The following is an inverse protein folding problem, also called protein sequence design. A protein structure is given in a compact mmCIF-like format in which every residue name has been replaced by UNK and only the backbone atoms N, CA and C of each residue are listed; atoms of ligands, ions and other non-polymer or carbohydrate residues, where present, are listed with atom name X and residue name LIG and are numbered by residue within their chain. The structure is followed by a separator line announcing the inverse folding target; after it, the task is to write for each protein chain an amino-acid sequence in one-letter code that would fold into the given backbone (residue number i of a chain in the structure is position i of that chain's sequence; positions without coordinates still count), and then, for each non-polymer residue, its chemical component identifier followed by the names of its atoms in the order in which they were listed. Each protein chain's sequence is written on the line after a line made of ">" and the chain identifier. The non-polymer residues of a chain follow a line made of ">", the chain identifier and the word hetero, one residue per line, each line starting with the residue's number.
data_IF_972780145416
#
_entry.id   IF_972780145416
#
_cell.length_a   1.000
_cell.length_b   1.000
_cell.length_c   1.000
_cell.angle_alpha   90.00
_cell.angle_beta   90.00
_cell.angle_gamma   90.00
#
_symmetry.space_group_name_H-M   'P 1'
#
loop_
_entity.id
_entity.type
_entity.pdbx_description
1 polymer ?
#
# COMPACT_ATOMS: atom_id res chain seq x y z
N UNK A 1 -10.27 0.68 -22.43
CA UNK A 1 -10.71 0.32 -21.05
C UNK A 1 -11.62 -0.63 -21.49
N UNK A 2 -12.01 -2.44 -20.70
CA UNK A 2 -13.02 -3.47 -21.39
C UNK A 2 -14.46 -2.42 -20.87
N UNK A 3 -15.56 -2.40 -21.98
CA UNK A 3 -16.82 -1.63 -21.34
C UNK A 3 -17.77 -2.79 -21.21
N UNK A 4 -17.45 -4.46 -21.11
CA UNK A 4 -17.83 -5.56 -20.65
C UNK A 4 -17.07 -6.37 -19.89
N UNK A 5 -17.61 -6.69 -19.12
CA UNK A 5 -17.05 -8.04 -17.80
C UNK A 5 -17.86 -9.08 -18.00
N UNK A 6 -17.71 -10.38 -18.41
CA UNK A 6 -18.15 -11.10 -18.23
C UNK A 6 -18.23 -11.88 -16.43
N UNK A 7 -19.47 -12.64 -15.94
CA UNK A 7 -19.16 -13.60 -14.37
C UNK A 7 -19.94 -14.25 -14.78
N UNK A 8 -18.64 -15.74 -14.93
CA UNK A 8 -19.05 -16.89 -15.19
C UNK A 8 -19.22 -17.60 -13.99
N UNK A 9 -20.65 -18.02 -13.77
CA UNK A 9 -21.14 -18.71 -12.35
C UNK A 9 -21.41 -19.74 -12.65
N UNK A 10 -21.90 -20.67 -11.34
CA UNK A 10 -22.65 -22.09 -11.04
C UNK A 10 -23.50 -22.12 -12.02
N UNK A 11 -24.59 -20.83 -11.84
CA UNK A 11 -25.79 -20.63 -12.14
C UNK A 11 -25.97 -20.18 -13.78
N UNK A 12 -25.02 -20.29 -14.45
CA UNK A 12 -24.82 -19.09 -15.83
C UNK A 12 -24.30 -17.79 -16.00
N UNK A 13 -24.14 -17.36 -16.95
CA UNK A 13 -23.00 -16.44 -17.36
C UNK A 13 -24.24 -15.00 -17.30
N UNK A 14 -23.35 -13.90 -16.22
CA UNK A 14 -24.03 -12.90 -16.17
C UNK A 14 -22.87 -12.01 -17.13
N UNK A 15 -23.30 -11.22 -17.53
CA UNK A 15 -23.05 -10.33 -18.46
C UNK A 15 -22.81 -8.66 -17.80
N UNK A 16 -21.81 -8.13 -17.37
CA UNK A 16 -21.84 -6.52 -16.82
C UNK A 16 -21.63 -5.58 -17.97
N UNK A 17 -22.31 -4.62 -18.17
CA UNK A 17 -21.94 -3.48 -19.19
C UNK A 17 -21.05 -2.11 -17.71
N UNK A 18 -19.78 -1.66 -18.44
CA UNK A 18 -18.96 -0.77 -17.38
C UNK A 18 -19.79 0.62 -18.14
N UNK A 19 -19.62 1.38 -17.27
CA UNK A 19 -20.51 2.96 -17.32
C UNK A 19 -19.10 3.29 -17.25
N UNK A 20 -17.94 3.58 -17.88
CA UNK A 20 -16.77 3.81 -17.87
C UNK A 20 -16.88 5.84 -18.11
N UNK A 21 -17.68 5.69 -18.37
CA UNK A 21 -17.64 7.75 -18.74
C UNK A 21 -18.61 8.25 -17.47
N UNK A 22 -19.57 7.42 -16.55
CA UNK A 22 -19.49 7.85 -15.61
C UNK A 22 -18.56 7.77 -14.07
N UNK A 23 -18.50 6.20 -14.03
CA UNK A 23 -17.04 6.09 -12.71
C UNK A 23 -16.10 5.22 -13.54
N UNK A 24 -14.93 5.90 -14.12
CA UNK A 24 -13.53 5.88 -15.01
C UNK A 24 -12.69 4.62 -13.97
N UNK A 25 -12.88 5.33 -13.10
CA UNK A 25 -11.62 4.82 -11.68
C UNK A 25 -11.82 3.77 -11.35
N UNK A 26 -13.35 3.68 -11.52
CA UNK A 26 -13.95 1.97 -10.35
C UNK A 26 -14.21 1.15 -11.41
N UNK A 27 -14.17 1.35 -12.65
CA UNK A 27 -14.45 0.75 -13.92
C UNK A 27 -13.13 -0.20 -14.32
N UNK A 28 -12.27 0.97 -14.51
CA UNK A 28 -10.86 0.15 -14.32
C UNK A 28 -10.49 -0.61 -13.50
N UNK A 29 -10.24 0.03 -12.40
CA UNK A 29 -9.72 -1.19 -11.39
C UNK A 29 -10.53 -2.46 -11.14
N UNK A 30 -11.87 -2.60 -11.20
CA UNK A 30 -12.37 -3.29 -11.51
C UNK A 30 -12.57 -4.58 -12.54
N UNK A 31 -11.87 -3.68 -13.98
CA UNK A 31 -11.98 -4.55 -15.20
C UNK A 31 -10.15 -5.19 -15.01
N UNK A 32 -9.00 -4.39 -14.56
CA UNK A 32 -7.74 -4.73 -14.27
C UNK A 32 -8.06 -5.99 -12.96
N UNK A 33 -8.71 -5.81 -12.36
CA UNK A 33 -8.47 -7.09 -11.52
C UNK A 33 -9.18 -8.32 -12.05
N UNK A 34 -10.53 -7.94 -12.73
CA UNK A 34 -11.00 -9.71 -13.26
C UNK A 34 -9.83 -9.83 -14.46
N UNK A 35 -9.02 -9.19 -15.14
CA UNK A 35 -8.52 -9.51 -16.23
C UNK A 35 -6.92 -10.26 -15.18
N UNK A 36 -6.55 -9.96 -14.40
CA UNK A 36 -5.98 -10.64 -13.29
C UNK A 36 -6.54 -11.99 -12.39
N UNK A 37 -7.59 -12.13 -12.97
CA UNK A 37 -8.41 -13.69 -12.13
C UNK A 37 -8.34 -12.95 -11.02
N UNK A 38 -8.76 -12.31 -10.20
CA UNK A 38 -8.41 -11.50 -8.47
C UNK A 38 -9.72 -12.09 -7.85
N UNK A 39 -11.47 -12.09 -8.91
CA UNK A 39 -12.13 -12.50 -8.44
C UNK A 39 -12.80 -14.36 -8.89
N UNK A 40 -12.11 -14.67 -9.41
CA UNK A 40 -12.21 -16.26 -9.58
C UNK A 40 -12.37 -17.04 -8.38
N UNK A 41 -13.33 -17.96 -8.54
CA UNK A 41 -13.60 -19.19 -7.20
C UNK A 41 -14.03 -18.04 -6.13
N UNK A 42 -14.35 -16.37 -6.11
CA UNK A 42 -15.12 -16.01 -5.32
C UNK A 42 -16.62 -16.16 -5.12
N UNK A 43 -17.20 -16.23 -4.31
CA UNK A 43 -18.69 -16.35 -3.72
C UNK A 43 -19.77 -15.46 -3.55
N UNK A 44 -20.78 -15.45 -3.59
CA UNK A 44 -21.67 -14.66 -3.63
C UNK A 44 -21.96 -14.68 -2.10
N UNK A 45 -21.28 -13.59 -1.19
CA UNK A 45 -21.65 -14.08 0.28
C UNK A 45 -22.96 -13.68 1.13
N UNK A 46 -23.20 -12.85 0.12
CA UNK A 46 -24.54 -12.15 0.47
C UNK A 46 -25.78 -11.34 -0.79
N UNK A 47 -27.16 -12.34 -0.51
CA UNK A 47 -27.74 -12.87 -1.24
C UNK A 47 -29.15 -11.85 -0.66
N UNK A 48 -29.71 -10.74 -0.64
CA UNK A 48 -31.15 -10.00 -0.67
C UNK A 48 -32.19 -10.32 -2.02
N UNK A 49 -33.08 -10.54 -2.04
CA UNK A 49 -34.32 -11.04 -2.43
C UNK A 49 -34.73 -9.48 -2.96
N UNK A 50 -34.84 -9.42 -4.23
CA UNK A 50 -35.06 -8.09 -4.96
C UNK A 50 -34.32 -6.66 -4.80
N UNK A 51 -33.42 -6.99 -4.17
CA UNK A 51 -32.43 -5.76 -4.16
C UNK A 51 -30.92 -6.14 -4.56
N UNK A 52 -30.24 -7.01 -3.93
CA UNK A 52 -29.19 -6.98 -4.25
C UNK A 52 -28.15 -8.62 -3.90
N UNK A 53 -27.35 -8.68 -5.11
CA UNK A 53 -25.82 -10.12 -4.65
C UNK A 53 -24.80 -9.19 -4.10
N UNK A 54 -24.08 -9.77 -3.96
CA UNK A 54 -22.71 -9.42 -2.85
C UNK A 54 -21.61 -9.98 -3.29
N UNK A 55 -20.88 -10.53 -4.12
CA UNK A 55 -19.48 -10.76 -3.84
C UNK A 55 -18.33 -10.27 -4.10
N UNK A 56 -17.00 -11.16 -4.21
CA UNK A 56 -15.81 -10.55 -4.76
C UNK A 56 -14.81 -10.30 -3.90
N UNK A 57 -15.17 -10.62 -2.62
CA UNK A 57 -14.18 -11.10 -1.61
C UNK A 57 -13.52 -12.09 -1.65
N UNK A 58 -12.21 -12.47 -1.96
CA UNK A 58 -11.89 -13.76 -1.79
C UNK A 58 -11.65 -14.66 -1.05
N UNK A 59 -11.79 -13.92 0.61
CA UNK A 59 -12.20 -15.08 1.59
C UNK A 59 -13.76 -15.21 1.75
N UNK A 60 -14.50 -14.75 1.13
CA UNK A 60 -16.26 -15.43 0.94
C UNK A 60 -16.61 -14.71 2.36
N UNK A 61 -16.19 -14.44 3.29
CA UNK A 61 -16.53 -13.54 4.61
C UNK A 61 -17.30 -12.30 4.62
N UNK A 62 -17.72 -11.46 3.19
CA UNK A 62 -18.09 -10.28 3.06
C UNK A 62 -16.95 -9.12 3.67
N UNK A 63 -16.26 -9.76 4.97
CA UNK A 63 -14.92 -8.60 5.29
C UNK A 63 -13.72 -7.85 4.76
N UNK A 64 -14.08 -8.41 3.34
CA UNK A 64 -12.78 -7.71 2.89
C UNK A 64 -11.63 -8.70 2.64
N UNK A 65 -10.20 -7.96 2.48
CA UNK A 65 -8.71 -8.60 2.27
C UNK A 65 -8.10 -7.91 3.10
N UNK A 66 -6.82 -7.72 2.98
CA UNK A 66 -5.85 -7.06 3.89
C UNK A 66 -5.23 -5.89 3.52
N UNK A 67 -5.17 -5.19 4.40
CA UNK A 67 -4.80 -3.65 3.36
C UNK A 67 -3.61 -3.22 4.39
N UNK A 68 -2.60 -2.42 3.42
CA UNK A 68 -1.24 -2.11 4.19
C UNK A 68 -1.89 -0.64 4.02
N UNK A 69 -1.89 0.58 4.78
CA UNK A 69 -1.16 1.63 5.25
C UNK A 69 0.59 2.07 4.90
N UNK A 70 0.96 2.61 4.26
CA UNK A 70 1.93 2.86 3.90
C UNK A 70 2.65 4.63 3.94
N UNK A 71 3.66 5.06 4.55
CA UNK A 71 3.61 6.32 4.40
C UNK A 71 5.06 6.60 4.64
N UNK A 72 5.76 7.73 3.44
CA UNK A 72 6.59 7.91 3.49
C UNK A 72 7.82 8.73 4.54
N UNK A 73 8.32 8.33 5.01
CA UNK A 73 9.51 8.49 6.12
C UNK A 73 10.99 8.59 5.57
N UNK A 74 11.91 8.90 6.46
CA UNK A 74 13.45 9.38 6.59
C UNK A 74 13.77 8.72 7.65
N UNK A 75 15.29 7.46 7.18
CA UNK A 75 16.04 7.32 7.96
C UNK A 75 16.55 8.03 8.70
N UNK A 76 16.57 9.06 8.53
CA UNK A 76 17.02 10.64 9.35
C UNK A 76 16.32 10.34 10.83
N UNK A 77 14.78 9.92 10.81
CA UNK A 77 13.98 10.21 11.72
C UNK A 77 14.16 8.86 12.78
N UNK A 78 14.78 8.03 12.81
CA UNK A 78 15.83 7.27 13.86
C UNK A 78 16.29 7.76 14.88
N UNK A 79 16.07 7.48 16.23
CA UNK A 79 16.63 8.29 17.00
C UNK A 79 17.59 7.50 17.70
N UNK A 80 17.25 5.94 17.32
CA UNK A 80 18.58 5.53 17.27
C UNK A 80 19.34 5.09 16.67
N UNK A 81 19.62 5.56 15.32
CA UNK A 81 20.71 5.53 14.59
C UNK A 81 21.35 7.09 14.05
N UNK A 82 20.86 8.24 15.44
CA UNK A 82 21.23 9.26 15.17
C UNK A 82 22.76 9.05 15.42
N UNK A 83 23.83 9.37 14.29
CA UNK A 83 25.01 9.42 14.70
C UNK A 83 25.69 10.99 14.28
N UNK A 84 25.51 11.57 13.27
CA UNK A 84 25.74 13.03 12.71
C UNK A 84 24.93 14.29 13.05
N UNK A 85 23.86 14.34 13.72
CA UNK A 85 23.44 15.43 14.25
C UNK A 85 22.99 16.53 13.05
N UNK A 86 22.55 17.82 13.04
CA UNK A 86 22.07 18.84 12.38
C UNK A 86 20.66 18.10 11.87
N UNK A 87 19.85 19.26 10.76
CA UNK A 87 18.77 19.10 10.27
C UNK A 87 18.05 19.07 10.81
N UNK A 88 17.69 19.47 12.34
CA UNK A 88 17.28 19.23 13.54
C UNK A 88 15.28 18.85 13.07
N UNK A 89 15.11 20.31 12.61
CA UNK A 89 13.31 20.38 12.05
C UNK A 89 13.11 19.22 11.16
N UNK A 90 13.85 18.78 10.26
CA UNK A 90 13.44 17.66 9.39
C UNK A 90 13.51 16.21 10.27
N UNK A 91 14.55 16.00 11.43
CA UNK A 91 15.05 14.79 11.87
C UNK A 91 13.51 14.57 12.59
N UNK A 92 13.00 15.77 13.56
CA UNK A 92 12.34 15.54 14.20
C UNK A 92 10.91 15.50 13.72
N UNK A 93 10.68 15.87 12.22
CA UNK A 93 9.66 15.76 11.52
C UNK A 93 9.12 14.37 11.09
N UNK A 94 10.30 13.72 10.53
CA UNK A 94 10.38 12.42 10.33
C UNK A 94 10.23 11.37 11.25
N UNK A 95 10.66 11.64 12.44
CA UNK A 95 10.73 10.63 14.01
C UNK A 95 9.26 11.16 13.95
N UNK A 96 8.60 12.26 14.33
CA UNK A 96 7.09 12.80 14.57
C UNK A 96 6.65 11.66 12.79
N UNK A 97 6.72 11.28 12.37
CA UNK A 97 5.78 10.72 11.03
C UNK A 97 5.88 9.09 11.39
N UNK A 98 7.31 8.59 12.10
CA UNK A 98 7.48 7.37 12.47
C UNK A 98 6.64 6.79 13.62
N UNK A 99 6.15 7.82 14.72
CA UNK A 99 5.53 7.60 16.15
C UNK A 99 3.84 7.97 15.89
N UNK A 100 3.49 8.78 14.36
CA UNK A 100 2.36 9.09 14.51
C UNK A 100 1.74 7.70 13.77
N UNK A 101 2.91 6.89 12.97
CA UNK A 101 2.35 5.79 12.41
C UNK A 101 2.35 4.18 13.34
N UNK A 102 3.29 4.75 14.03
CA UNK A 102 3.29 3.37 15.35
C UNK A 102 2.62 3.56 15.75
N UNK A 103 1.62 4.61 16.42
CA UNK A 103 0.43 5.12 17.14
C UNK A 103 -0.76 4.29 16.27
N UNK A 104 -0.89 5.25 14.67
CA UNK A 104 -2.14 4.70 13.86
C UNK A 104 -2.02 3.10 14.54
N UNK A 105 -0.92 2.59 13.67
CA UNK A 105 -1.18 0.69 13.85
C UNK A 105 -1.49 -0.03 14.92
N UNK A 106 -0.78 0.91 16.05
CA UNK A 106 -1.58 0.29 17.51
C UNK A 106 -2.88 0.51 17.72
N UNK A 107 -3.61 1.45 16.74
CA UNK A 107 -5.31 1.83 16.87
C UNK A 107 -6.19 0.37 15.82
N UNK A 108 -5.05 0.61 14.96
CA UNK A 108 -5.82 -0.39 13.85
C UNK A 108 -5.74 -2.24 14.45
N UNK A 109 -4.73 -2.10 14.90
CA UNK A 109 -4.49 -3.84 15.85
C UNK A 109 -6.06 -4.02 16.84
N UNK A 110 -6.24 -2.77 17.25
CA UNK A 110 -7.84 -3.02 17.69
C UNK A 110 -8.70 -2.51 17.17
N UNK A 111 -9.31 -2.06 16.27
CA UNK A 111 -10.34 -1.99 15.43
C UNK A 111 -10.18 -2.92 14.00
N UNK A 112 -9.11 -3.18 13.35
CA UNK A 112 -8.95 -4.57 12.76
C UNK A 112 -8.50 -5.50 12.44
N UNK A 113 -7.66 -5.81 13.75
CA UNK A 113 -7.06 -7.27 13.53
C UNK A 113 -5.78 -7.18 13.19
N UNK A 114 -5.64 -8.10 12.14
CA UNK A 114 -5.38 -8.37 10.89
C UNK A 114 -5.42 -8.00 9.38
N UNK A 115 -6.58 -7.23 9.79
CA UNK A 115 -6.96 -7.18 8.26
C UNK A 115 -6.31 -5.26 7.88
N UNK A 116 -5.49 -4.91 8.74
CA UNK A 116 -5.66 -3.23 8.66
C UNK A 116 -3.93 -3.29 9.23
N UNK A 117 -3.06 -3.23 8.69
CA UNK A 117 -1.23 -2.66 9.65
C UNK A 117 -0.78 -1.30 8.67
N UNK A 118 -0.17 -0.57 9.50
CA UNK A 118 0.26 0.81 9.02
C UNK A 118 2.30 0.17 9.07
N UNK A 119 2.89 0.80 7.91
CA UNK A 119 4.27 1.23 7.79
C UNK A 119 4.53 2.28 7.81
N UNK A 120 6.32 2.71 8.33
CA UNK A 120 6.47 3.94 7.22
C UNK A 120 7.98 3.48 6.07
N UNK A 121 8.01 3.98 5.35
CA UNK A 121 9.02 3.74 4.37
C UNK A 121 10.04 4.79 4.27
N UNK A 122 11.24 4.37 4.11
CA UNK A 122 12.33 5.02 3.49
C UNK A 122 12.66 4.84 2.00
N UNK A 123 12.49 5.87 0.85
CA UNK A 123 12.90 5.85 -0.24
C UNK A 123 14.14 5.29 -0.52
N UNK A 124 15.36 5.44 0.21
CA UNK A 124 16.51 6.28 -0.37
C UNK A 124 16.65 7.44 -0.66
N UNK A 125 17.93 7.98 -1.30
CA UNK A 125 17.99 9.20 -2.24
C UNK A 125 17.61 9.14 -3.62
N UNK A 126 16.36 9.61 -3.52
CA UNK A 126 15.65 9.53 -5.01
C UNK A 126 16.03 11.34 -5.57
N UNK A 127 16.51 11.04 -6.56
CA UNK A 127 16.25 12.27 -7.85
C UNK A 127 14.85 13.16 -7.77
N UNK A 128 14.68 13.86 -7.00
CA UNK A 128 13.21 15.01 -6.76
C UNK A 128 14.10 16.22 -6.92
N UNK A 129 12.91 17.07 -7.21
CA UNK A 129 12.92 18.83 -7.14
C UNK A 129 13.66 18.80 -5.43
N UNK A 130 12.75 18.00 -4.21
CA UNK A 130 13.08 17.93 -2.88
C UNK A 130 14.56 17.79 -2.77
N UNK A 131 15.17 17.04 -3.55
CA UNK A 131 16.63 16.76 -3.01
C UNK A 131 18.15 16.87 -4.60
N UNK A 132 17.60 17.74 -4.76
CA UNK A 132 18.23 18.31 -5.93
C UNK A 132 19.77 19.23 -5.37
N UNK A 133 19.57 19.59 -4.43
CA UNK A 133 20.92 20.42 -3.67
C UNK A 133 21.53 19.87 -2.80
N UNK A 134 20.97 18.05 -2.87
CA UNK A 134 21.82 17.29 -1.93
C UNK A 134 22.49 16.33 -2.84
N UNK A 135 22.82 16.19 -4.47
CA UNK A 135 23.24 15.26 -5.12
C UNK A 135 24.19 14.72 -5.02
N UNK A 136 25.16 16.26 -4.94
CA UNK A 136 26.69 15.92 -5.24
C UNK A 136 27.11 15.06 -4.19
N UNK A 137 26.46 14.97 -2.88
CA UNK A 137 26.91 14.48 -1.33
C UNK A 137 26.69 13.09 -1.75
N UNK A 138 26.28 12.40 -2.69
CA UNK A 138 25.64 11.33 -2.82
C UNK A 138 26.70 10.70 -3.63
N UNK A 139 27.16 9.34 -3.09
CA UNK A 139 27.66 8.38 -4.12
C UNK A 139 26.48 8.04 -5.47
N UNK A 140 26.92 8.05 -6.71
CA UNK A 140 25.67 7.93 -7.42
C UNK A 140 24.88 6.87 -7.79
N UNK A 141 25.83 5.56 -7.54
CA UNK A 141 25.19 4.30 -6.96
C UNK A 141 24.16 4.19 -6.18
N UNK A 142 24.12 5.60 -5.08
CA UNK A 142 23.17 5.69 -4.01
C UNK A 142 22.12 6.50 -4.42
N UNK A 143 21.88 7.69 -5.80
CA UNK A 143 21.04 8.11 -6.01
C UNK A 143 20.23 7.46 -7.11
N UNK A 144 18.75 7.68 -6.43
CA UNK A 144 18.13 6.54 -7.18
C UNK A 144 16.87 7.24 -8.56
N UNK A 145 16.70 6.85 -8.96
CA UNK A 145 15.14 7.73 -9.88
C UNK A 145 14.26 7.18 -9.43
N UNK A 146 12.72 7.78 -9.51
CA UNK A 146 11.77 7.73 -8.90
C UNK A 146 11.02 6.51 -8.93
N UNK A 147 11.16 5.95 -10.49
CA UNK A 147 10.80 4.39 -10.97
C UNK A 147 11.72 3.66 -10.04
N UNK A 148 12.54 3.44 -9.76
CA UNK A 148 12.95 2.49 -9.00
C UNK A 148 13.24 2.53 -7.72
N UNK A 149 13.26 3.72 -7.13
CA UNK A 149 12.79 3.90 -5.67
C UNK A 149 11.09 3.32 -5.27
N UNK A 150 10.44 3.42 -6.36
CA UNK A 150 8.87 3.06 -6.41
C UNK A 150 8.55 1.72 -6.41
N UNK A 151 9.52 1.12 -7.39
CA UNK A 151 9.29 -0.01 -7.76
C UNK A 151 10.36 -0.86 -6.05
N UNK A 152 11.18 -0.89 -5.83
CA UNK A 152 11.75 -1.15 -4.41
C UNK A 152 10.59 -1.00 -3.05
N UNK A 153 10.48 0.17 -3.07
CA UNK A 153 9.42 0.03 -1.96
C UNK A 153 7.91 -0.57 -2.18
N UNK A 154 7.47 -0.88 -3.36
CA UNK A 154 6.43 -1.96 -3.75
C UNK A 154 7.10 -3.21 -3.47
N UNK A 155 8.11 -3.91 -3.78
CA UNK A 155 8.94 -5.19 -3.43
C UNK A 155 8.91 -5.24 -2.16
N UNK A 156 9.14 -4.47 -1.09
CA UNK A 156 9.24 -4.41 0.36
C UNK A 156 7.58 -4.43 0.89
N UNK A 157 6.57 -3.60 0.13
CA UNK A 157 5.55 -3.81 1.06
C UNK A 157 4.61 -5.05 0.34
N UNK A 158 5.00 -5.41 -0.43
CA UNK A 158 4.29 -6.76 -1.11
C UNK A 158 4.85 -7.82 -0.49
N UNK A 159 6.32 -7.82 0.49
CA UNK A 159 6.87 -8.94 1.33
C UNK A 159 6.41 -8.39 2.73
N UNK A 160 5.27 -7.72 2.94
CA UNK A 160 5.47 -7.09 4.62
C UNK A 160 3.96 -8.28 5.01
N UNK A 161 4.15 -8.80 6.62
CA UNK A 161 3.46 -9.76 7.39
C UNK A 161 2.84 -8.86 8.47
N UNK A 162 2.15 -9.37 9.48
CA UNK A 162 1.24 -8.30 10.23
C UNK A 162 2.49 -8.55 11.64
N UNK A 163 3.38 -9.51 11.29
CA UNK A 163 4.54 -9.10 12.54
C UNK A 163 5.43 -8.03 12.01
N UNK A 164 5.14 -7.65 10.89
CA UNK A 164 6.02 -5.90 10.50
C UNK A 164 5.69 -5.06 10.77
N UNK A 165 4.27 -4.96 11.31
CA UNK A 165 3.29 -3.79 11.77
C UNK A 165 3.99 -2.52 12.15
N UNK A 166 3.70 -1.27 11.92
CA UNK A 166 4.26 -0.31 12.98
C UNK A 166 5.51 0.02 12.94
N UNK A 167 6.63 -0.77 11.68
CA UNK A 167 7.91 -0.25 11.81
C UNK A 167 8.37 0.29 10.52
N UNK A 168 9.02 0.81 10.59
CA UNK A 168 10.28 1.51 9.79
C UNK A 168 10.84 0.83 8.90
N UNK A 169 10.74 0.96 7.44
CA UNK A 169 11.32 -0.14 6.18
C UNK A 169 12.05 0.76 5.27
N UNK A 170 13.39 0.59 5.21
CA UNK A 170 13.87 1.01 4.11
C UNK A 170 13.79 0.52 2.44
N UNK A 171 14.00 0.99 1.44
CA UNK A 171 13.97 0.67 0.13
C UNK A 171 14.55 -1.15 -0.28
N UNK A 172 15.86 -1.38 0.88
CA UNK A 172 16.48 -2.74 0.90
C UNK A 172 15.49 -3.95 1.39
N UNK A 173 14.45 -3.13 2.27
CA UNK A 173 13.34 -4.42 2.93
C UNK A 173 14.12 -4.41 4.65
N UNK A 174 15.48 -3.38 5.05
CA UNK A 174 15.74 -3.55 6.17
C UNK A 174 14.98 -2.58 7.13
N UNK A 175 14.87 -3.20 8.70
CA UNK A 175 14.25 -2.61 9.57
C UNK A 175 15.15 -0.91 9.84
N UNK A 176 14.43 -0.24 9.53
CA UNK A 176 15.15 1.10 10.31
C UNK A 176 14.62 1.18 11.34
N UNK A 177 15.44 1.46 12.91
CA UNK A 177 14.93 1.25 14.15
C UNK A 177 14.77 2.49 14.48
N UNK A 178 13.70 2.23 15.72
CA UNK A 178 13.18 3.65 16.51
C UNK A 178 14.39 4.86 16.88
#
# INVERSE_FOLDING_TARGET
>A
MAETVVLETSMGNITCELYTTHAPRTCQNFSTLASRNYYNRTVFHRIIPDFMVQGGDPTGTGRGGATIWATMSARVGSITDNRLGGWYSYRASKAAVNQIIKTFDNHLRTSAGEKALAVSLHPGTVKTGLSEEFWGNVKGEKLFSAEFSAEKLMEVLCGRTVEDRGKCWDWKGDEVPP
#
